data_IF_489377117094
#
_entry.id   IF_489377117094
#
_cell.length_a   1.000
_cell.length_b   1.000
_cell.length_c   1.000
_cell.angle_alpha   90.00
_cell.angle_beta   90.00
_cell.angle_gamma   90.00
#
_symmetry.space_group_name_H-M   'P 1'
#
loop_
_entity.id
_entity.type
_entity.pdbx_description
1 polymer ?
#
# COMPACT_ATOMS: atom_id res chain seq x y z
N UNK A 1 -2.62 14.56 -19.56
CA UNK A 1 -2.37 15.13 -17.86
C UNK A 1 -3.56 13.95 -17.21
N UNK A 2 -4.43 14.36 -17.28
CA UNK A 2 -5.28 13.48 -16.37
C UNK A 2 -4.72 12.19 -16.87
N UNK A 3 -4.78 11.56 -18.04
CA UNK A 3 -4.02 10.09 -18.43
C UNK A 3 -3.11 9.43 -17.91
N UNK A 4 -2.32 10.46 -17.79
CA UNK A 4 -0.87 9.44 -16.83
C UNK A 4 -1.42 9.84 -15.44
N UNK A 5 -1.88 10.29 -14.73
CA UNK A 5 -2.35 10.14 -12.97
C UNK A 5 -3.39 9.18 -13.23
N UNK A 6 -4.16 8.90 -14.22
CA UNK A 6 -5.11 7.85 -14.23
C UNK A 6 -4.58 6.35 -14.29
N UNK A 7 -3.72 6.24 -14.95
CA UNK A 7 -2.48 5.39 -15.13
C UNK A 7 -1.86 5.28 -14.09
N UNK A 8 -1.49 6.06 -13.41
CA UNK A 8 -0.43 5.66 -12.16
C UNK A 8 -0.81 5.81 -10.74
N UNK A 9 -2.29 5.93 -10.98
CA UNK A 9 -3.55 5.53 -9.65
C UNK A 9 -3.69 3.89 -10.17
N UNK A 10 -4.28 3.22 -11.26
CA UNK A 10 -4.66 2.33 -11.66
C UNK A 10 -3.47 1.55 -10.90
N UNK A 11 -2.01 1.84 -11.31
CA UNK A 11 -0.62 1.07 -10.63
C UNK A 11 -0.65 0.85 -9.45
N UNK A 12 -0.71 2.26 -8.77
CA UNK A 12 -1.10 2.03 -7.47
C UNK A 12 -1.89 1.27 -6.44
N UNK A 13 -3.52 1.30 -7.52
CA UNK A 13 -4.44 -0.10 -6.58
C UNK A 13 -3.56 -1.27 -7.33
N UNK A 14 -2.87 -1.72 -8.45
CA UNK A 14 -2.80 -2.97 -8.42
C UNK A 14 -1.72 -3.90 -7.51
N UNK A 15 -0.97 -2.78 -7.02
CA UNK A 15 0.06 -2.84 -6.32
C UNK A 15 -0.48 -3.13 -4.65
N UNK A 16 -1.72 -2.82 -4.55
CA UNK A 16 -1.99 -1.98 -3.14
C UNK A 16 -2.16 -3.73 -2.54
N UNK A 17 -2.48 -4.56 -3.54
CA UNK A 17 -3.14 -6.04 -2.66
C UNK A 17 -1.69 -6.65 -2.37
N UNK A 18 -1.60 -7.22 -1.36
CA UNK A 18 -0.56 -7.76 -0.21
C UNK A 18 -0.81 -9.13 0.08
N UNK A 19 0.17 -10.41 -0.33
CA UNK A 19 -0.47 -11.43 0.35
C UNK A 19 -0.19 -11.19 1.68
N UNK A 20 -0.55 -12.14 2.53
CA UNK A 20 -0.03 -12.71 4.19
C UNK A 20 1.13 -12.83 4.23
N UNK A 21 1.96 -12.86 3.32
CA UNK A 21 3.78 -13.05 3.82
C UNK A 21 4.05 -10.85 3.46
N UNK A 22 3.24 -10.33 2.96
CA UNK A 22 3.55 -8.98 3.13
C UNK A 22 4.53 -9.13 1.71
N UNK A 23 4.13 -9.51 0.95
CA UNK A 23 4.29 -9.10 -0.51
C UNK A 23 3.71 -8.54 -1.43
N UNK A 24 4.09 -7.71 -2.40
CA UNK A 24 3.12 -7.59 -3.30
C UNK A 24 2.43 -8.83 -4.15
N UNK A 25 1.24 -9.04 -4.12
CA UNK A 25 0.61 -10.08 -5.24
C UNK A 25 1.09 -9.82 -6.41
N UNK A 26 1.10 -8.75 -7.07
CA UNK A 26 1.31 -8.18 -8.55
C UNK A 26 2.71 -8.35 -9.21
N UNK A 27 3.78 -8.32 -8.66
CA UNK A 27 5.13 -7.94 -7.97
C UNK A 27 6.11 -8.80 -7.28
N UNK A 28 5.53 -10.25 -6.69
CA UNK A 28 6.15 -10.71 -5.47
C UNK A 28 7.03 -9.95 -4.79
N UNK A 29 7.46 -8.94 -4.78
CA UNK A 29 8.22 -7.86 -4.07
C UNK A 29 7.90 -8.06 -2.41
N UNK A 30 8.74 -7.44 -1.41
CA UNK A 30 8.34 -7.10 -0.53
C UNK A 30 8.06 -5.89 -0.44
N UNK A 31 6.71 -5.19 -0.06
CA UNK A 31 6.02 -4.17 0.05
C UNK A 31 7.13 -2.87 1.02
N UNK A 32 7.24 -2.32 0.26
CA UNK A 32 6.97 -1.54 -0.50
C UNK A 32 7.36 -1.45 -1.76
N UNK A 33 6.88 -2.31 -2.61
CA UNK A 33 7.22 -3.06 -4.48
C UNK A 33 8.02 -1.66 -4.96
N UNK A 34 8.74 -1.80 -5.89
CA UNK A 34 8.91 -1.19 -6.93
C UNK A 34 8.23 -0.29 -7.99
N UNK A 35 7.32 -1.17 -7.80
CA UNK A 35 6.23 -0.52 -9.37
C UNK A 35 5.00 0.12 -7.98
N UNK A 36 5.12 0.21 -6.93
CA UNK A 36 4.15 1.52 -5.92
C UNK A 36 4.51 2.66 -5.98
N UNK A 37 6.11 2.14 -5.37
CA UNK A 37 7.02 3.54 -5.33
C UNK A 37 7.14 4.15 -6.83
N UNK A 38 7.18 3.75 -7.65
CA UNK A 38 7.48 3.83 -9.03
C UNK A 38 6.27 4.91 -9.04
N UNK A 39 4.58 4.48 -9.06
CA UNK A 39 3.95 5.20 -9.44
C UNK A 39 3.64 6.63 -8.92
N UNK A 40 4.08 5.97 -7.33
CA UNK A 40 4.00 7.04 -6.12
C UNK A 40 4.72 8.49 -6.64
N UNK A 41 5.56 8.05 -7.49
CA UNK A 41 6.86 9.14 -7.82
C UNK A 41 6.03 10.21 -8.94
N UNK A 42 5.19 9.88 -9.59
CA UNK A 42 4.52 10.42 -10.86
C UNK A 42 3.66 11.45 -9.65
N UNK A 43 3.13 11.03 -8.89
CA UNK A 43 1.99 11.88 -7.76
C UNK A 43 2.70 12.90 -7.36
N UNK A 44 3.92 12.82 -6.70
CA UNK A 44 5.22 13.19 -6.04
C UNK A 44 5.69 14.72 -6.72
N UNK A 45 5.93 14.45 -7.73
CA UNK A 45 6.58 15.16 -8.83
C UNK A 45 5.43 16.36 -9.47
N UNK A 46 4.19 16.33 -8.84
CA UNK A 46 3.18 17.11 -9.37
C UNK A 46 2.43 17.54 -8.34
N UNK A 47 2.77 17.12 -7.16
CA UNK A 47 2.38 17.71 -6.03
C UNK A 47 1.00 17.20 -5.63
N UNK A 48 0.36 16.32 -6.24
CA UNK A 48 -0.91 15.42 -5.74
C UNK A 48 -0.60 14.63 -5.11
N UNK A 49 -1.56 13.75 -4.38
CA UNK A 49 -1.48 12.45 -3.52
C UNK A 49 -2.72 11.65 -4.10
N UNK A 50 -2.39 10.24 -4.39
CA UNK A 50 -3.17 9.43 -4.45
C UNK A 50 -3.85 9.52 -4.36
N UNK A 51 -5.12 9.33 -4.98
CA UNK A 51 -6.38 9.01 -4.47
C UNK A 51 -6.63 7.38 -3.55
N UNK A 52 -7.40 7.09 -2.70
CA UNK A 52 -7.45 5.67 -1.69
C UNK A 52 -9.00 5.98 -2.29
N UNK A 53 -9.35 4.81 -2.60
CA UNK A 53 -10.93 3.96 -2.72
C UNK A 53 -10.91 2.70 -2.15
N UNK A 54 -11.83 3.12 -0.85
CA UNK A 54 -12.19 2.08 -0.26
C UNK A 54 -12.99 1.23 -0.59
N UNK A 55 -12.69 -0.02 -0.42
CA UNK A 55 -13.20 -1.37 -0.50
C UNK A 55 -11.96 -2.30 -1.74
N UNK A 56 -11.22 -1.14 -2.49
CA UNK A 56 -10.27 -2.42 -3.01
C UNK A 56 -8.87 -2.81 -2.86
N UNK A 57 -8.99 -2.76 -1.62
CA UNK A 57 -7.56 -2.97 -0.38
C UNK A 57 -8.78 -4.64 0.32
N UNK A 58 -8.60 -5.43 0.35
CA UNK A 58 -8.37 -7.22 1.39
C UNK A 58 -7.19 -6.81 2.30
N UNK A 59 -7.82 -6.04 3.25
CA UNK A 59 -7.30 -6.11 4.42
C UNK A 59 -6.31 -7.47 4.71
N UNK A 60 -5.64 -8.28 4.58
CA UNK A 60 -4.69 -8.82 4.88
C UNK A 60 -4.51 -8.95 6.10
N UNK A 61 -5.32 -10.06 7.03
CA UNK A 61 -4.99 -10.18 8.38
C UNK A 61 -3.53 -10.93 9.07
N UNK A 62 -2.96 -10.08 9.23
CA UNK A 62 -1.57 -10.47 9.52
C UNK A 62 -2.09 -11.10 10.90
N UNK A 63 -1.43 -12.28 10.57
CA UNK A 63 -1.77 -13.07 12.45
C UNK A 63 -0.22 -12.17 13.38
N UNK A 64 -0.66 -11.18 13.75
CA UNK A 64 0.56 -11.19 14.80
C UNK A 64 0.79 -11.92 15.75
N UNK A 65 1.57 -12.84 15.41
CA UNK A 65 2.66 -13.62 16.00
C UNK A 65 3.21 -13.41 16.86
N UNK A 66 3.44 -13.46 18.18
CA UNK A 66 3.66 -12.45 19.33
C UNK A 66 4.38 -11.53 19.14
N UNK A 67 3.95 -10.43 19.61
CA UNK A 67 4.27 -9.10 20.12
C UNK A 67 3.80 -9.10 21.76
N UNK A 68 4.89 -9.71 22.33
CA UNK A 68 5.13 -9.96 23.88
C UNK A 68 4.35 -8.23 24.07
N UNK A 69 3.20 -8.40 25.02
CA UNK A 69 2.51 -7.05 24.98
C UNK A 69 3.10 -5.32 25.45
N UNK A 70 3.18 -4.48 24.60
CA UNK A 70 2.75 -3.21 24.61
C UNK A 70 1.52 -2.54 24.71
N UNK A 71 0.69 -2.97 25.33
CA UNK A 71 -0.48 -1.95 25.35
C UNK A 71 -0.49 -0.51 25.12
N UNK A 72 -0.77 -0.02 24.34
CA UNK A 72 -0.49 1.39 24.10
C UNK A 72 -1.08 2.36 25.22
N UNK A 73 -2.19 1.57 25.79
CA UNK A 73 -3.40 2.73 26.09
C UNK A 73 -2.77 1.90 28.04
N UNK A 74 -1.64 2.53 28.19
CA UNK A 74 -1.06 1.96 29.81
C UNK A 74 -0.56 3.52 30.38
N UNK A 75 -1.78 3.67 31.74
CA UNK A 75 -0.89 4.51 32.31
C UNK A 75 -1.88 5.66 33.16
N UNK A 76 -2.76 5.06 34.54
CA UNK A 76 -3.17 6.49 35.56
C UNK A 76 -3.17 5.91 36.92
#
# INVERSE_FOLDING_TARGET
MAQELHNAQAEIERHLVTGPDGRCLTCGEIEPCTGRVRAGRVFASRGLLPKRRPGITTVGTRTLADSHGTFWFGGR
#
